data_IF_225988923669
#
_entry.id   IF_225988923669
#
_cell.length_a   1.000
_cell.length_b   1.000
_cell.length_c   1.000
_cell.angle_alpha   90.00
_cell.angle_beta   90.00
_cell.angle_gamma   90.00
#
_symmetry.space_group_name_H-M   'P 1'
#
loop_
_entity.id
_entity.type
_entity.pdbx_description
1 polymer ?
#
# COMPACT_ATOMS: atom_id res chain seq x y z
N UNK A 1 16.38 6.78 36.46
CA UNK A 1 15.54 6.74 35.49
C UNK A 1 15.56 7.50 34.96
N UNK A 2 15.60 7.78 33.48
CA UNK A 2 15.97 9.23 32.77
C UNK A 2 14.38 9.78 32.69
N UNK A 3 14.82 11.25 32.56
CA UNK A 3 13.80 11.63 31.80
C UNK A 3 12.59 11.32 30.53
N UNK A 4 11.95 10.79 30.03
CA UNK A 4 11.02 11.08 28.93
C UNK A 4 10.77 12.04 28.32
N UNK A 5 11.63 12.28 27.38
CA UNK A 5 11.47 13.29 26.56
C UNK A 5 11.21 12.80 25.25
N UNK A 6 10.01 13.61 24.29
CA UNK A 6 9.10 13.13 23.48
C UNK A 6 10.00 13.82 22.28
N UNK A 7 9.86 13.10 21.18
CA UNK A 7 10.77 13.24 20.10
C UNK A 7 10.41 14.56 19.18
N UNK A 8 11.15 15.71 19.33
CA UNK A 8 10.78 17.10 18.37
C UNK A 8 10.35 16.81 16.90
N UNK A 9 10.58 15.70 16.30
CA UNK A 9 10.62 15.47 14.83
C UNK A 9 9.32 14.97 14.36
N UNK A 10 8.44 14.78 14.91
CA UNK A 10 7.14 13.66 15.72
C UNK A 10 5.81 14.90 14.53
N UNK A 11 5.18 14.73 13.87
CA UNK A 11 4.00 15.69 13.40
C UNK A 11 2.93 15.14 13.88
N UNK A 12 2.13 15.68 14.64
CA UNK A 12 1.34 15.51 15.86
C UNK A 12 -0.19 16.16 15.01
N UNK A 13 -1.01 15.44 14.23
CA UNK A 13 -2.39 16.21 13.77
C UNK A 13 -3.54 15.64 14.19
N UNK A 14 -4.27 16.62 15.34
CA UNK A 14 -5.87 16.49 15.82
C UNK A 14 -6.57 15.74 14.25
N UNK A 15 -7.45 15.22 14.93
CA UNK A 15 -8.15 14.17 13.95
C UNK A 15 -9.39 13.88 14.83
N UNK A 16 -10.73 14.56 14.23
CA UNK A 16 -12.19 14.22 14.83
C UNK A 16 -12.70 12.93 14.02
N UNK A 17 -13.09 11.79 14.91
CA UNK A 17 -13.89 11.19 14.09
C UNK A 17 -15.00 10.56 15.04
N UNK A 18 -15.81 10.15 14.12
CA UNK A 18 -17.24 10.55 14.83
C UNK A 18 -17.57 10.90 16.27
N UNK A 19 -17.41 12.31 15.88
CA UNK A 19 -17.58 12.96 17.11
C UNK A 19 -16.28 12.80 18.53
N UNK A 20 -15.48 11.97 18.34
CA UNK A 20 -14.75 11.67 19.78
C UNK A 20 -13.00 11.87 18.77
N UNK A 21 -12.13 12.88 19.46
CA UNK A 21 -11.02 13.63 19.52
C UNK A 21 -10.07 12.31 19.53
N UNK A 22 -9.24 12.39 18.37
CA UNK A 22 -8.02 11.52 18.40
C UNK A 22 -6.80 12.16 18.03
N UNK A 23 -5.51 11.95 18.50
CA UNK A 23 -4.30 12.60 17.57
C UNK A 23 -3.52 11.43 16.97
N UNK A 24 -3.26 12.02 15.75
CA UNK A 24 -2.48 10.86 15.05
C UNK A 24 -0.73 11.38 14.92
N UNK A 25 -0.12 10.61 15.53
CA UNK A 25 1.63 11.05 15.65
C UNK A 25 2.25 9.98 14.17
N UNK A 26 2.62 10.99 13.13
CA UNK A 26 3.47 10.33 11.97
C UNK A 26 4.88 10.38 12.40
N UNK A 27 5.42 9.21 12.17
CA UNK A 27 6.91 9.37 12.42
C UNK A 27 7.35 9.56 11.06
N UNK A 28 8.15 10.60 10.64
CA UNK A 28 9.24 10.97 9.73
C UNK A 28 9.97 9.63 9.18
N UNK A 29 10.60 9.16 10.33
CA UNK A 29 11.64 8.54 9.78
C UNK A 29 11.25 7.04 9.08
N UNK A 30 10.23 6.41 10.17
CA UNK A 30 10.10 5.08 9.65
C UNK A 30 8.19 5.06 8.72
N UNK A 31 7.78 6.33 8.40
CA UNK A 31 6.80 6.49 7.90
C UNK A 31 5.05 5.80 8.77
N UNK A 32 5.73 5.41 10.00
CA UNK A 32 4.60 4.66 10.85
C UNK A 32 3.43 5.80 11.35
N UNK A 33 1.97 5.82 11.38
CA UNK A 33 1.75 6.34 12.39
C UNK A 33 0.84 5.77 13.09
N UNK A 34 0.93 6.51 14.44
CA UNK A 34 0.07 6.60 15.65
C UNK A 34 -1.26 7.29 15.84
N UNK A 35 -2.14 5.94 16.62
CA UNK A 35 -3.22 7.28 16.89
C UNK A 35 -3.11 6.73 18.27
N UNK A 36 -3.31 8.42 19.09
CA UNK A 36 -3.81 8.32 20.79
C UNK A 36 -5.01 8.78 20.88
N UNK A 37 -5.19 8.85 22.01
CA UNK A 37 -6.56 9.17 23.22
C UNK A 37 -5.98 10.60 23.17
N UNK A 38 -7.53 11.43 23.34
CA UNK A 38 -6.72 12.56 24.22
C UNK A 38 -5.89 12.55 25.73
N UNK A 39 -6.40 11.71 26.88
CA UNK A 39 -5.42 11.29 27.83
C UNK A 39 -4.17 11.14 27.66
N UNK A 40 -3.75 10.06 26.29
CA UNK A 40 -2.68 9.84 26.19
C UNK A 40 -1.72 10.78 25.63
N UNK A 41 -2.19 11.73 24.75
CA UNK A 41 -1.30 12.73 23.97
C UNK A 41 -1.39 13.78 25.13
N UNK A 42 -2.30 14.00 26.10
CA UNK A 42 -1.78 14.76 27.31
C UNK A 42 -0.40 14.70 28.56
N UNK A 43 -0.29 13.23 28.37
CA UNK A 43 0.48 12.07 28.91
C UNK A 43 1.65 12.91 28.63
N UNK A 44 1.35 13.02 26.99
CA UNK A 44 3.02 12.33 25.92
C UNK A 44 3.80 14.32 25.79
N UNK A 45 2.74 15.38 26.12
CA UNK A 45 2.88 16.32 25.85
C UNK A 45 3.80 16.60 27.70
N UNK A 46 3.63 16.00 29.00
CA UNK A 46 4.59 16.32 29.56
C UNK A 46 5.58 15.67 29.74
N UNK A 47 5.86 14.18 28.38
CA UNK A 47 7.60 13.99 28.90
C UNK A 47 8.51 15.27 28.00
N UNK A 48 9.07 16.33 28.84
CA UNK A 48 9.82 17.20 28.67
C UNK A 48 11.31 17.27 28.39
N UNK A 49 11.66 15.68 29.24
CA UNK A 49 13.20 15.57 29.40
C UNK A 49 13.37 16.05 31.08
N UNK A 50 12.59 16.54 31.46
CA UNK A 50 12.97 17.37 32.82
C UNK A 50 12.23 16.68 34.35
N UNK A 51 11.08 16.29 33.61
CA UNK A 51 10.30 15.69 34.81
C UNK A 51 10.08 13.94 34.81
N UNK A 52 10.23 13.62 35.72
CA UNK A 52 10.76 11.84 36.49
C UNK A 52 8.82 11.73 36.31
N UNK A 53 8.80 10.02 35.61
CA UNK A 53 7.69 9.29 35.34
C UNK A 53 6.67 9.13 36.75
N UNK A 54 7.11 9.57 38.04
CA UNK A 54 6.87 9.79 39.35
C UNK A 54 6.13 11.25 39.58
N UNK A 55 6.65 12.41 38.81
CA UNK A 55 6.06 13.60 39.34
C UNK A 55 5.27 14.00 37.99
N UNK A 56 5.58 13.59 36.85
CA UNK A 56 4.29 13.77 35.64
C UNK A 56 3.22 13.10 36.73
N UNK A 57 2.89 11.77 37.25
CA UNK A 57 2.01 10.76 37.54
C UNK A 57 1.35 12.05 39.04
N UNK A 58 2.31 12.49 39.53
CA UNK A 58 1.47 13.08 40.64
C UNK A 58 0.83 14.81 40.08
N UNK A 59 1.76 15.46 38.86
CA UNK A 59 0.69 16.27 38.43
C UNK A 59 -0.45 16.09 37.73
N UNK A 60 -0.41 15.08 37.05
CA UNK A 60 -1.67 14.58 36.43
C UNK A 60 -2.79 14.01 37.28
N UNK A 61 -2.50 13.40 38.77
CA UNK A 61 -3.56 13.59 39.29
C UNK A 61 -4.25 14.63 40.04
N UNK A 62 -3.31 15.99 39.86
CA UNK A 62 -3.60 17.30 40.32
C UNK A 62 -4.58 17.90 39.53
N UNK A 63 -4.03 17.46 37.96
CA UNK A 63 -4.94 17.67 36.63
C UNK A 63 -6.47 17.04 36.55
N UNK A 64 -6.50 15.92 37.53
CA UNK A 64 -7.85 15.33 37.92
C UNK A 64 -7.81 13.76 36.93
N UNK A 65 -7.38 13.23 36.48
CA UNK A 65 -6.55 12.45 35.99
C UNK A 65 -5.79 11.62 36.95
N UNK A 66 -6.85 10.18 36.99
CA UNK A 66 -6.72 9.08 37.89
C UNK A 66 -5.89 8.20 37.05
N UNK A 67 -4.00 8.62 37.64
CA UNK A 67 -3.11 7.79 36.80
C UNK A 67 -2.18 7.55 37.75
N UNK A 68 -2.10 5.79 37.57
CA UNK A 68 -0.82 5.30 38.60
C UNK A 68 0.60 6.09 38.03
N UNK A 69 1.76 6.10 38.81
CA UNK A 69 2.74 6.10 38.93
C UNK A 69 3.67 5.22 37.75
N UNK A 70 2.99 3.90 37.82
CA UNK A 70 3.18 2.69 37.05
C UNK A 70 2.64 2.42 35.85
N UNK A 71 1.64 3.24 35.43
CA UNK A 71 0.67 3.12 34.09
C UNK A 71 1.51 3.57 33.28
N UNK A 72 1.96 5.46 33.78
CA UNK A 72 3.28 6.35 33.50
C UNK A 72 4.22 5.55 33.05
N UNK A 73 5.29 4.90 33.67
CA UNK A 73 5.98 4.47 33.12
C UNK A 73 5.88 3.38 32.33
N UNK A 74 4.94 2.44 32.69
CA UNK A 74 4.51 1.35 31.28
C UNK A 74 3.92 1.73 29.64
N UNK A 75 3.54 3.44 29.92
CA UNK A 75 3.17 4.09 28.81
C UNK A 75 4.74 4.36 28.53
N UNK A 76 5.72 4.88 29.08
CA UNK A 76 7.11 5.55 28.56
C UNK A 76 7.83 4.14 28.07
N UNK A 77 7.55 2.83 28.68
CA UNK A 77 8.26 2.20 27.99
C UNK A 77 7.50 1.31 26.50
N UNK A 78 6.28 1.28 26.58
CA UNK A 78 5.24 1.27 24.91
C UNK A 78 6.28 2.50 24.39
N UNK A 79 5.59 3.98 24.62
CA UNK A 79 6.39 4.88 23.53
C UNK A 79 7.57 4.57 23.35
N UNK A 80 8.93 4.42 24.18
CA UNK A 80 10.28 3.55 24.12
C UNK A 80 10.28 2.96 22.95
N UNK A 81 9.35 1.26 23.13
CA UNK A 81 9.72 0.34 22.00
C UNK A 81 8.98 0.70 20.57
N UNK A 82 8.34 1.74 20.27
CA UNK A 82 7.85 2.54 19.04
C UNK A 82 8.79 3.22 18.90
N UNK A 83 9.70 4.04 19.25
CA UNK A 83 10.65 5.10 18.67
C UNK A 83 10.16 6.35 18.84
N UNK A 84 9.41 6.73 20.11
CA UNK A 84 8.57 7.94 19.95
C UNK A 84 9.57 8.79 20.88
N UNK A 85 9.95 8.10 22.13
CA UNK A 85 10.64 8.88 22.73
C UNK A 85 12.33 8.93 22.17
N UNK A 86 13.23 10.27 22.55
CA UNK A 86 14.21 10.80 22.38
C UNK A 86 15.00 9.58 23.55
N UNK A 87 15.79 8.82 22.75
CA UNK A 87 16.83 8.20 23.10
C UNK A 87 18.11 8.53 23.67
N UNK A 88 18.84 8.68 24.61
CA UNK A 88 20.22 8.32 24.92
C UNK A 88 20.95 7.87 23.82
N UNK A 89 22.44 9.02 23.40
CA UNK A 89 23.22 8.58 22.44
C UNK A 89 23.50 6.97 22.52
N UNK A 90 23.95 6.54 24.09
CA UNK A 90 24.41 5.37 23.82
C UNK A 90 23.49 4.42 23.12
N UNK A 91 21.90 4.29 23.53
CA UNK A 91 20.89 3.29 23.17
C UNK A 91 20.62 3.67 21.34
N UNK A 92 20.89 4.76 20.73
CA UNK A 92 20.86 4.88 19.40
C UNK A 92 22.04 4.25 18.56
N UNK A 93 23.36 3.89 19.15
CA UNK A 93 24.57 3.29 18.72
C UNK A 93 24.11 2.06 18.60
N UNK A 94 23.91 1.21 20.08
CA UNK A 94 23.54 -0.45 19.84
C UNK A 94 22.38 -0.40 19.20
N UNK A 95 21.48 0.48 18.84
CA UNK A 95 19.79 0.10 18.05
C UNK A 95 20.23 0.30 16.63
N UNK A 96 21.17 0.97 16.28
CA UNK A 96 21.77 0.99 14.60
C UNK A 96 22.48 -0.23 14.55
N UNK A 97 23.13 -0.65 15.41
CA UNK A 97 24.52 -1.94 14.98
C UNK A 97 23.34 -3.41 15.33
N UNK A 98 22.28 -3.24 15.52
CA UNK A 98 21.52 -4.11 16.04
C UNK A 98 20.54 -4.36 14.59
N UNK A 99 20.01 -3.29 13.90
CA UNK A 99 19.38 -2.81 12.78
C UNK A 99 19.88 -3.13 11.22
N UNK A 100 21.14 -3.07 11.63
CA UNK A 100 22.35 -2.92 10.50
C UNK A 100 22.34 -5.03 10.18
N UNK A 101 22.31 -5.60 11.55
CA UNK A 101 22.13 -7.06 11.45
C UNK A 101 21.28 -7.40 11.20
N UNK A 102 20.20 -6.88 11.56
CA UNK A 102 18.84 -7.42 11.03
C UNK A 102 18.72 -7.26 9.71
N UNK A 103 19.14 -6.21 8.96
CA UNK A 103 19.06 -6.07 7.52
C UNK A 103 20.24 -6.93 7.18
N UNK A 104 21.28 -7.08 7.25
CA UNK A 104 22.25 -8.58 7.00
C UNK A 104 21.20 -9.31 7.23
N UNK A 105 20.58 -9.92 7.94
CA UNK A 105 20.17 -11.42 8.05
C UNK A 105 18.92 -11.21 7.22
N UNK A 106 17.98 -10.26 7.02
CA UNK A 106 16.80 -10.16 6.18
C UNK A 106 17.68 -10.43 4.53
N UNK A 107 18.46 -9.46 4.38
CA UNK A 107 19.17 -9.85 2.66
C UNK A 107 19.70 -10.90 2.39
N UNK A 108 20.66 -11.77 3.75
CA UNK A 108 20.83 -13.00 3.72
C UNK A 108 19.38 -14.15 3.31
N UNK A 109 18.10 -13.85 4.19
CA UNK A 109 16.72 -14.97 3.85
C UNK A 109 16.24 -14.42 2.40
N UNK A 110 16.24 -13.15 1.71
CA UNK A 110 15.83 -13.32 0.54
C UNK A 110 16.08 -14.13 -0.67
N UNK A 111 17.51 -14.60 -0.63
CA UNK A 111 18.40 -15.30 -1.52
C UNK A 111 17.70 -16.47 -1.70
N UNK A 112 16.70 -17.11 -0.71
CA UNK A 112 16.78 -18.68 -0.83
C UNK A 112 14.85 -19.03 -0.77
N UNK A 113 13.95 -17.95 -0.32
CA UNK A 113 12.59 -17.73 -0.38
C UNK A 113 11.74 -16.78 -1.10
N UNK A 114 12.55 -15.71 -1.37
CA UNK A 114 11.61 -14.66 -1.56
C UNK A 114 11.57 -14.64 -3.08
N UNK A 115 12.09 -15.16 -3.86
CA UNK A 115 11.57 -15.36 -5.44
C UNK A 115 10.45 -15.63 -5.69
N UNK A 116 9.65 -16.37 -4.71
CA UNK A 116 8.03 -16.23 -5.01
C UNK A 116 6.86 -15.23 -4.44
N UNK A 117 7.51 -14.35 -3.47
CA UNK A 117 7.55 -13.18 -2.99
C UNK A 117 7.87 -11.84 -3.56
N UNK A 118 8.20 -11.78 -4.83
CA UNK A 118 8.78 -10.71 -5.23
C UNK A 118 7.82 -10.02 -6.02
N UNK A 119 7.20 -9.31 -5.69
CA UNK A 119 5.98 -8.43 -6.16
C UNK A 119 6.74 -7.84 -6.93
N UNK A 120 6.68 -8.36 -8.35
CA UNK A 120 6.81 -7.57 -9.33
C UNK A 120 6.53 -6.37 -9.94
N UNK A 121 6.12 -4.80 -8.75
CA UNK A 121 6.29 -3.81 -9.44
C UNK A 121 5.75 -3.33 -10.31
N UNK A 122 5.49 -3.80 -11.78
CA UNK A 122 5.41 -3.03 -12.57
C UNK A 122 5.09 -1.84 -13.02
N UNK A 123 5.92 -0.79 -12.94
CA UNK A 123 5.86 0.65 -12.45
C UNK A 123 4.92 1.38 -12.54
N UNK A 124 4.96 2.02 -12.13
CA UNK A 124 3.27 3.21 -11.97
C UNK A 124 2.62 2.87 -13.16
N UNK A 125 1.24 2.21 -13.23
CA UNK A 125 0.47 2.47 -14.18
C UNK A 125 -0.45 3.17 -14.57
N UNK A 126 -0.15 4.22 -13.72
CA UNK A 126 -0.83 5.59 -13.61
C UNK A 126 -0.08 6.40 -14.77
N UNK A 127 1.25 6.64 -14.66
CA UNK A 127 2.24 6.79 -15.54
C UNK A 127 1.91 6.82 -16.56
N UNK A 128 2.09 5.36 -17.11
CA UNK A 128 1.60 4.79 -18.35
C UNK A 128 0.52 5.36 -19.07
N UNK A 129 -0.71 5.11 -17.86
CA UNK A 129 -1.80 5.64 -18.84
C UNK A 129 -1.84 7.09 -18.62
N UNK A 130 -1.20 7.98 -17.94
CA UNK A 130 -1.22 9.58 -18.37
C UNK A 130 -0.50 9.99 -19.64
N UNK A 131 0.27 9.21 -19.90
CA UNK A 131 0.86 9.33 -21.44
C UNK A 131 0.24 8.91 -21.72
N UNK A 132 -0.59 8.10 -22.33
CA UNK A 132 -1.61 7.75 -23.44
C UNK A 132 -2.74 8.74 -23.39
N UNK A 133 -3.59 8.72 -22.37
CA UNK A 133 -4.57 9.59 -22.12
C UNK A 133 -4.88 10.79 -23.13
N UNK A 134 -3.88 11.47 -23.22
CA UNK A 134 -4.39 12.30 -23.86
C UNK A 134 -4.82 12.23 -25.83
N UNK A 135 -3.66 11.10 -26.07
CA UNK A 135 -4.17 10.63 -27.46
C UNK A 135 -5.47 9.62 -27.56
N UNK A 136 -5.75 9.17 -26.37
CA UNK A 136 -7.12 8.42 -26.15
C UNK A 136 -8.31 8.69 -26.23
N UNK A 137 -8.01 10.31 -25.51
CA UNK A 137 -9.27 11.47 -25.26
C UNK A 137 -10.27 11.14 -26.27
N UNK A 138 -10.24 11.02 -27.54
CA UNK A 138 -11.01 10.93 -28.46
C UNK A 138 -11.87 9.91 -28.63
N UNK A 139 -11.28 8.80 -28.39
CA UNK A 139 -12.42 7.30 -28.45
C UNK A 139 -13.43 7.69 -27.06
N UNK A 140 -12.88 8.14 -26.08
CA UNK A 140 -14.07 8.97 -25.02
C UNK A 140 -14.57 9.81 -25.32
N UNK A 141 -14.83 10.43 -26.34
CA UNK A 141 -16.44 11.41 -27.26
C UNK A 141 -17.43 10.95 -27.64
N UNK A 142 -18.57 11.13 -27.35
CA UNK A 142 -20.07 10.89 -27.42
C UNK A 142 -20.09 10.88 -28.91
N UNK A 143 -19.79 11.63 -29.90
CA UNK A 143 -19.55 11.11 -31.31
C UNK A 143 -18.69 10.21 -31.84
N UNK A 144 -16.99 9.53 -30.94
CA UNK A 144 -16.98 7.95 -31.12
C UNK A 144 -17.64 7.38 -30.76
N UNK A 145 -18.47 7.29 -29.49
CA UNK A 145 -18.65 6.30 -29.03
C UNK A 145 -20.01 5.88 -30.07
N UNK A 146 -20.96 6.69 -30.26
CA UNK A 146 -21.98 6.75 -31.22
C UNK A 146 -21.50 5.96 -32.42
N UNK A 147 -20.82 6.08 -33.15
CA UNK A 147 -20.29 6.22 -34.59
C UNK A 147 -19.43 4.10 -34.43
N UNK A 148 -18.94 4.08 -33.18
CA UNK A 148 -18.71 2.53 -32.80
C UNK A 148 -19.80 1.38 -32.52
N UNK A 149 -20.69 2.13 -31.82
CA UNK A 149 -21.86 1.57 -31.72
C UNK A 149 -22.66 1.01 -33.24
N UNK A 150 -22.98 2.46 -34.21
CA UNK A 150 -23.23 2.05 -34.99
C UNK A 150 -22.62 1.10 -35.68
N UNK A 151 -21.58 1.17 -35.80
CA UNK A 151 -20.43 0.19 -36.88
C UNK A 151 -20.69 -0.84 -36.26
N UNK A 152 -20.54 -1.18 -34.61
CA UNK A 152 -21.17 -2.77 -34.22
C UNK A 152 -22.28 -2.85 -34.58
N UNK A 153 -23.21 -2.30 -34.89
CA UNK A 153 -24.95 -2.68 -35.22
C UNK A 153 -24.39 -3.30 -36.79
N UNK A 154 -23.99 -2.01 -37.71
CA UNK A 154 -23.90 -2.91 -39.04
C UNK A 154 -23.35 -3.85 -38.91
N UNK A 155 -21.98 -4.07 -38.33
CA UNK A 155 -21.31 -5.80 -38.72
C UNK A 155 -22.10 -6.56 -37.75
N UNK A 156 -23.02 -6.64 -36.60
CA UNK A 156 -23.82 -7.37 -36.52
C UNK A 156 -25.12 -7.91 -37.03
N UNK A 157 -25.12 -6.51 -37.90
CA UNK A 157 -26.59 -7.04 -38.88
C UNK A 157 -26.07 -7.78 -40.11
N UNK A 158 -24.77 -7.47 -40.44
CA UNK A 158 -23.91 -8.35 -41.73
C UNK A 158 -23.88 -9.71 -41.32
N UNK A 159 -23.18 -10.04 -39.94
CA UNK A 159 -23.09 -11.28 -39.30
C UNK A 159 -24.85 -12.35 -39.72
N UNK A 160 -25.62 -11.36 -39.09
CA UNK A 160 -26.51 -11.89 -38.79
C UNK A 160 -27.38 -12.11 -40.26
N UNK A 161 -27.70 -11.23 -41.53
CA UNK A 161 -27.53 -11.26 -42.74
C UNK A 161 -27.03 -12.75 -43.73
N UNK A 162 -25.97 -12.46 -43.28
CA UNK A 162 -25.01 -13.81 -43.84
C UNK A 162 -24.71 -15.22 -42.71
N UNK A 163 -25.66 -15.30 -41.79
CA UNK A 163 -25.51 -16.45 -40.64
C UNK A 163 -24.94 -17.34 -41.26
N UNK A 164 -25.79 -18.12 -42.42
CA UNK A 164 -26.14 -19.64 -43.28
C UNK A 164 -24.28 -19.71 -43.70
N UNK A 165 -23.60 -18.27 -44.53
CA UNK A 165 -22.93 -18.46 -44.86
C UNK A 165 -21.33 -18.81 -44.11
N UNK A 166 -21.28 -17.83 -43.19
CA UNK A 166 -20.47 -17.61 -41.95
C UNK A 166 -20.74 -19.40 -40.92
N UNK A 167 -22.19 -19.67 -41.08
CA UNK A 167 -22.00 -20.97 -40.01
C UNK A 167 -20.99 -22.38 -40.85
N UNK A 168 -21.38 -22.39 -42.24
CA UNK A 168 -20.68 -23.34 -43.17
C UNK A 168 -19.16 -22.77 -43.60
N UNK A 169 -18.55 -21.52 -43.26
CA UNK A 169 -17.45 -21.30 -43.23
C UNK A 169 -16.74 -21.61 -42.00
N UNK A 170 -16.98 -21.64 -40.97
CA UNK A 170 -16.77 -21.95 -40.21
C UNK A 170 -16.94 -23.58 -39.62
N UNK A 171 -17.56 -24.07 -40.18
CA UNK A 171 -17.74 -25.73 -40.19
C UNK A 171 -16.99 -26.12 -40.91
N UNK A 172 -16.65 -25.47 -42.48
CA UNK A 172 -15.11 -26.27 -43.31
C UNK A 172 -14.08 -25.66 -42.12
N UNK A 173 -13.95 -24.29 -41.61
CA UNK A 173 -12.81 -23.90 -41.35
C UNK A 173 -11.90 -24.79 -39.89
N UNK A 174 -13.01 -25.48 -38.76
CA UNK A 174 -12.94 -26.22 -37.93
C UNK A 174 -13.05 -27.49 -38.20
N UNK A 175 -12.81 -28.39 -39.75
CA UNK A 175 -13.11 -29.32 -39.93
C UNK A 175 -11.60 -30.05 -39.18
N UNK A 176 -11.28 -31.00 -39.01
CA UNK A 176 -10.34 -31.88 -38.66
C UNK A 176 -9.21 -31.93 -39.89
N UNK A 177 -9.35 -32.11 -40.93
CA UNK A 177 -8.95 -31.97 -41.89
C UNK A 177 -8.18 -30.86 -42.30
N UNK A 178 -8.82 -28.97 -41.41
CA UNK A 178 -7.34 -28.07 -41.81
C UNK A 178 -6.56 -27.62 -41.27
N UNK A 179 -6.41 -28.48 -40.35
CA UNK A 179 -5.61 -27.96 -38.92
C UNK A 179 -4.30 -28.89 -39.75
N UNK A 180 -3.56 -27.50 -40.25
CA UNK A 180 -2.09 -27.82 -40.74
C UNK A 180 -1.45 -27.58 -39.01
N UNK A 181 -0.03 -28.31 -38.94
CA UNK A 181 0.73 -28.17 -38.49
C UNK A 181 1.17 -26.80 -37.76
N UNK A 182 1.11 -25.81 -38.60
CA UNK A 182 1.43 -24.11 -38.23
C UNK A 182 0.18 -23.63 -38.05
N UNK A 183 -1.31 -24.07 -38.05
CA UNK A 183 -2.25 -23.96 -37.09
C UNK A 183 -1.84 -24.09 -35.88
N UNK A 184 -1.32 -25.21 -35.11
CA UNK A 184 -1.59 -25.65 -33.75
C UNK A 184 -0.10 -24.74 -32.76
N UNK A 185 0.87 -24.25 -33.79
CA UNK A 185 1.96 -23.26 -33.97
C UNK A 185 0.88 -22.05 -33.44
N UNK A 186 0.53 -21.54 -33.92
CA UNK A 186 -0.43 -20.54 -33.85
C UNK A 186 -0.85 -20.14 -32.87
N UNK A 187 -2.11 -21.27 -32.63
CA UNK A 187 -2.81 -21.71 -31.58
C UNK A 187 -2.29 -21.20 -29.79
N UNK A 188 -1.18 -22.07 -30.15
CA UNK A 188 0.06 -22.22 -29.16
C UNK A 188 0.37 -21.18 -28.22
N UNK A 189 0.69 -20.35 -29.59
CA UNK A 189 1.59 -19.16 -29.46
C UNK A 189 0.64 -18.34 -29.13
N UNK A 190 -0.40 -18.02 -29.77
CA UNK A 190 -1.41 -17.03 -29.21
C UNK A 190 -2.09 -17.39 -27.56
N UNK A 191 -2.46 -18.60 -27.37
CA UNK A 191 -2.76 -18.80 -26.11
C UNK A 191 -1.83 -18.53 -25.23
N UNK A 192 -0.11 -19.32 -25.51
CA UNK A 192 0.97 -18.53 -24.45
C UNK A 192 1.05 -16.95 -23.74
N UNK A 193 0.54 -16.75 -25.42
CA UNK A 193 0.63 -14.67 -25.10
C UNK A 193 -0.52 -14.57 -24.27
N UNK A 194 -1.47 -14.76 -24.25
CA UNK A 194 -3.09 -14.66 -23.89
C UNK A 194 -2.85 -14.89 -22.30
N UNK A 195 -2.16 -16.34 -21.89
CA UNK A 195 -1.52 -16.62 -20.36
C UNK A 195 -0.75 -15.24 -20.35
N UNK A 196 0.17 -15.27 -20.70
CA UNK A 196 1.56 -14.22 -20.34
C UNK A 196 0.79 -12.38 -20.30
N UNK A 197 -0.34 -12.41 -20.96
CA UNK A 197 -0.90 -11.06 -20.83
C UNK A 197 -1.16 -11.06 -19.40
N UNK A 198 -2.32 -12.50 -19.19
CA UNK A 198 -3.19 -12.67 -17.68
C UNK A 198 -2.56 -12.40 -16.27
N UNK A 199 -1.30 -13.32 -16.72
CA UNK A 199 -0.29 -13.40 -15.69
C UNK A 199 0.04 -12.33 -14.90
N UNK A 200 0.41 -11.56 -16.04
CA UNK A 200 1.10 -10.14 -15.77
C UNK A 200 0.19 -8.97 -15.96
#
# INVERSE_FOLDING_TARGET
MSAPHLRADLAIVEQRFRNEQSFVVKDPSTHAYFRFQPVEMRVMRLFDGARSTAQIAEQLVADGVKVSAATVEGFARKLTALGLLERSLYERTTQQLERLRAERKRSRSVVRGELFRMRFSFGDPDAALNRWYPRLRWCFTPTFVVLSVALFLTYGAIIFAQRETYAAELATSFSFGALTPWSVVVLLGTFTLLTAIHEF
#
